data_IF_112070520747
#
_entry.id   IF_112070520747
#
_cell.length_a   1.000
_cell.length_b   1.000
_cell.length_c   1.000
_cell.angle_alpha   90.00
_cell.angle_beta   90.00
_cell.angle_gamma   90.00
#
_symmetry.space_group_name_H-M   'P 1'
#
loop_
_entity.id
_entity.type
_entity.pdbx_description
1 polymer ?
#
# COMPACT_ATOMS: atom_id res chain seq x y z
N UNK A 1 -0.34 25.10 -9.94
CA UNK A 1 -0.56 24.29 -8.87
C UNK A 1 -0.26 25.01 -7.16
N UNK A 2 -1.78 25.35 -6.16
CA UNK A 2 -1.34 25.32 -4.99
C UNK A 2 -0.79 24.73 -4.28
N UNK A 3 0.73 25.08 -3.60
CA UNK A 3 2.06 24.08 -3.45
C UNK A 3 1.09 24.23 -1.81
N UNK A 4 0.55 22.68 -1.58
CA UNK A 4 0.07 22.69 -0.08
C UNK A 4 1.43 22.46 1.13
N UNK A 5 1.63 22.84 2.23
CA UNK A 5 2.65 22.95 3.11
C UNK A 5 2.78 21.59 3.66
N UNK A 6 3.88 21.03 3.92
CA UNK A 6 4.07 19.68 4.42
C UNK A 6 3.65 19.17 5.91
N UNK A 7 3.45 20.40 6.47
CA UNK A 7 2.99 20.25 7.92
C UNK A 7 1.31 20.17 7.78
N UNK A 8 0.60 20.22 7.05
CA UNK A 8 -0.54 20.60 6.82
C UNK A 8 -0.85 18.85 5.97
N UNK A 9 -0.05 18.52 5.26
CA UNK A 9 -0.14 17.23 4.86
C UNK A 9 0.05 16.28 6.20
N UNK A 10 1.20 16.15 6.77
CA UNK A 10 1.33 15.52 8.01
C UNK A 10 0.42 16.12 9.04
N UNK A 11 -0.58 16.89 9.48
CA UNK A 11 -1.69 16.70 10.45
C UNK A 11 -2.87 15.64 9.56
N UNK A 12 -2.57 16.34 8.15
CA UNK A 12 -4.19 14.99 7.57
C UNK A 12 -3.74 13.96 7.37
N UNK A 13 -2.45 13.49 7.50
CA UNK A 13 -1.64 11.94 7.48
C UNK A 13 -2.52 11.71 9.12
N UNK A 14 -2.26 11.90 9.88
CA UNK A 14 -3.02 11.88 11.27
C UNK A 14 -4.10 11.63 11.64
N UNK A 15 -4.77 12.42 10.83
CA UNK A 15 -6.15 12.23 10.75
C UNK A 15 -6.96 11.02 9.93
N UNK A 16 -6.22 10.77 8.67
CA UNK A 16 -6.65 9.88 8.09
C UNK A 16 -6.43 8.36 8.95
N UNK A 17 -5.15 8.43 9.71
CA UNK A 17 -4.63 6.93 10.57
C UNK A 17 -6.14 7.12 11.54
N UNK A 18 -6.54 8.28 12.23
CA UNK A 18 -7.75 8.22 13.12
C UNK A 18 -8.62 7.66 12.61
N UNK A 19 -9.21 8.03 11.71
CA UNK A 19 -10.69 8.03 10.75
C UNK A 19 -10.32 6.33 10.03
N UNK A 20 -9.46 6.07 9.79
CA UNK A 20 -9.08 4.55 9.58
C UNK A 20 -9.17 3.64 10.38
N UNK A 21 -8.88 4.31 11.70
CA UNK A 21 -9.27 2.96 12.37
C UNK A 21 -9.97 3.04 13.19
N UNK A 22 -11.12 4.29 13.44
CA UNK A 22 -12.04 4.09 13.52
C UNK A 22 -13.53 3.71 12.78
N UNK A 23 -13.14 3.64 11.55
CA UNK A 23 -13.81 2.80 10.88
C UNK A 23 -13.52 1.27 10.73
N UNK A 24 -12.56 1.01 11.22
CA UNK A 24 -12.35 -0.48 11.71
C UNK A 24 -12.79 -0.84 12.55
N UNK A 25 -12.97 -0.14 13.69
CA UNK A 25 -13.14 -0.57 15.15
C UNK A 25 -15.00 -0.71 14.36
N UNK A 26 -15.42 0.12 13.96
CA UNK A 26 -17.35 0.05 13.55
C UNK A 26 -17.71 -1.40 12.60
N UNK A 27 -16.52 -1.39 11.75
CA UNK A 27 -16.74 -3.06 11.14
C UNK A 27 -16.51 -4.26 12.04
N UNK A 28 -15.46 -4.33 13.54
CA UNK A 28 -15.34 -5.10 14.08
C UNK A 28 -17.17 -5.28 14.89
N UNK A 29 -17.71 -4.14 15.23
CA UNK A 29 -19.08 -4.02 16.14
C UNK A 29 -19.73 -4.37 15.53
N UNK A 30 -20.00 -3.86 13.93
CA UNK A 30 -21.23 -4.41 13.20
C UNK A 30 -20.93 -5.96 12.76
N UNK A 31 -19.57 -6.60 12.59
CA UNK A 31 -19.68 -7.67 12.77
C UNK A 31 -19.91 -8.58 14.10
N UNK A 32 -19.85 -7.95 15.13
CA UNK A 32 -19.75 -8.94 16.30
C UNK A 32 -21.43 -9.00 16.96
N UNK A 33 -21.97 -7.89 16.51
CA UNK A 33 -23.19 -7.32 16.94
C UNK A 33 -24.68 -7.91 15.74
N UNK A 34 -23.68 -8.53 14.53
CA UNK A 34 -24.95 -9.36 13.65
C UNK A 34 -26.22 -7.98 12.94
N UNK A 35 -25.85 -7.21 12.97
CA UNK A 35 -26.81 -6.24 12.35
C UNK A 35 -27.70 -5.55 13.84
N UNK A 36 -28.01 -6.18 14.75
CA UNK A 36 -28.42 -5.94 15.96
C UNK A 36 -28.11 -4.70 16.44
N UNK A 37 -26.70 -4.25 16.52
CA UNK A 37 -25.63 -3.32 16.97
C UNK A 37 -25.71 -2.15 16.61
N UNK A 38 -25.18 -0.60 17.52
CA UNK A 38 -25.77 0.40 16.77
C UNK A 38 -25.35 0.95 15.56
N UNK A 39 -23.98 0.30 15.19
CA UNK A 39 -23.63 0.47 13.96
C UNK A 39 -24.22 0.01 13.05
N UNK A 40 -24.46 0.63 11.87
CA UNK A 40 -24.93 -0.25 10.50
C UNK A 40 -24.09 -0.07 9.68
N UNK A 41 -24.12 -0.63 8.36
CA UNK A 41 -23.26 -0.52 6.94
C UNK A 41 -23.38 0.86 6.39
N UNK A 42 -24.85 1.59 6.15
CA UNK A 42 -24.89 3.05 5.94
C UNK A 42 -23.58 4.02 6.48
N UNK A 43 -23.54 4.01 8.07
CA UNK A 43 -22.74 4.44 8.97
C UNK A 43 -20.95 4.11 8.59
N UNK A 44 -20.66 2.69 8.64
CA UNK A 44 -19.50 2.30 7.33
C UNK A 44 -19.48 3.27 6.08
N UNK A 45 -20.08 3.10 5.02
CA UNK A 45 -20.15 3.52 3.96
C UNK A 45 -19.93 4.90 3.90
N UNK A 46 -20.44 5.79 5.26
CA UNK A 46 -20.30 7.09 4.23
C UNK A 46 -19.01 7.75 5.79
N UNK A 47 -19.02 6.73 6.43
CA UNK A 47 -17.54 7.13 7.23
C UNK A 47 -15.74 6.83 6.31
N UNK A 48 -16.20 6.27 5.22
CA UNK A 48 -15.50 5.44 4.21
C UNK A 48 -15.11 6.17 3.08
N UNK A 49 -16.58 7.03 2.78
CA UNK A 49 -16.36 7.57 1.49
C UNK A 49 -16.12 9.36 2.15
N UNK A 50 -15.68 9.58 3.14
CA UNK A 50 -15.07 10.68 3.72
C UNK A 50 -13.75 11.14 3.59
N UNK A 51 -13.06 9.41 4.58
CA UNK A 51 -12.21 8.98 4.57
C UNK A 51 -11.16 9.15 2.60
N UNK A 52 -12.27 8.38 1.81
CA UNK A 52 -11.44 8.34 0.37
C UNK A 52 -11.58 9.43 0.23
N UNK A 53 -11.99 10.77 -0.06
CA UNK A 53 -11.75 12.08 -0.01
C UNK A 53 -10.93 12.29 0.52
N UNK A 54 -10.40 12.44 1.64
CA UNK A 54 -8.94 13.00 2.49
C UNK A 54 -7.73 12.06 2.27
N UNK A 55 -7.96 10.44 1.74
CA UNK A 55 -6.55 9.68 0.92
C UNK A 55 -7.10 10.90 -0.38
N UNK A 56 -7.29 10.54 -1.36
CA UNK A 56 -7.22 11.40 -2.60
C UNK A 56 -6.72 12.27 -2.68
N UNK A 57 -7.25 13.76 -1.54
CA UNK A 57 -6.31 14.94 -1.77
C UNK A 57 -5.16 14.43 -1.05
N UNK A 58 -4.70 14.24 -0.09
CA UNK A 58 -3.58 13.74 0.05
C UNK A 58 -2.43 13.07 -0.82
N UNK A 59 -2.96 12.16 -1.41
CA UNK A 59 -1.96 11.57 -2.77
C UNK A 59 -2.04 12.78 -3.83
N UNK A 60 -2.67 13.56 -4.08
CA UNK A 60 -2.27 14.43 -5.33
C UNK A 60 -1.38 15.27 -4.51
N UNK A 61 -0.93 15.35 -3.59
CA UNK A 61 -0.09 16.12 -3.14
C UNK A 61 1.22 15.62 -2.38
N UNK A 62 1.55 14.45 -2.66
CA UNK A 62 2.25 13.39 -1.88
C UNK A 62 2.89 12.16 -3.34
N UNK A 63 4.45 12.36 -2.95
CA UNK A 63 4.92 11.22 -4.33
C UNK A 63 6.12 10.14 -3.46
N UNK A 64 6.60 9.30 -4.34
CA UNK A 64 7.46 8.17 -3.67
C UNK A 64 6.70 7.78 -2.21
N UNK A 65 7.66 6.57 -1.47
CA UNK A 65 7.12 5.46 -0.73
C UNK A 65 5.74 5.99 0.11
N UNK A 66 5.62 7.34 0.70
CA UNK A 66 4.24 7.57 1.72
C UNK A 66 3.36 7.46 0.78
N UNK A 67 3.02 7.70 -0.90
CA UNK A 67 2.19 7.61 -1.59
C UNK A 67 1.77 6.17 -1.39
N UNK A 68 2.60 5.43 -1.83
CA UNK A 68 2.83 4.03 -1.38
C UNK A 68 1.92 3.16 -0.35
N UNK A 69 2.66 3.60 0.93
CA UNK A 69 2.07 3.06 2.29
C UNK A 69 0.61 3.78 2.28
N UNK A 70 0.03 4.91 2.00
CA UNK A 70 -0.93 5.56 2.00
C UNK A 70 -2.10 4.62 1.11
N UNK A 71 -1.38 4.39 0.21
CA UNK A 71 -2.65 3.59 -1.43
C UNK A 71 -2.49 2.15 -0.12
N UNK A 72 -1.62 1.32 -0.07
CA UNK A 72 -1.65 0.17 0.40
C UNK A 72 -2.78 0.19 1.50
N UNK A 73 -2.62 1.40 2.76
CA UNK A 73 -4.01 1.27 3.57
C UNK A 73 -4.94 1.71 2.83
N UNK A 74 -5.29 2.35 2.03
CA UNK A 74 -6.62 2.67 1.45
C UNK A 74 -7.31 1.13 0.88
N UNK A 75 -6.46 0.07 0.10
CA UNK A 75 -7.26 -0.67 -0.50
C UNK A 75 -7.20 -1.74 0.55
N UNK A 76 -6.20 -1.54 1.40
CA UNK A 76 -6.65 -2.58 2.96
C UNK A 76 -8.31 -2.79 3.51
N UNK A 77 -8.37 -1.38 3.52
CA UNK A 77 -9.85 -0.81 4.19
C UNK A 77 -10.80 -1.19 2.78
N UNK A 78 -10.62 -0.88 1.38
CA UNK A 78 -11.18 -0.96 0.87
C UNK A 78 -11.86 -2.42 0.80
N UNK A 79 -11.44 -3.25 0.65
CA UNK A 79 -11.52 -4.99 0.54
C UNK A 79 -12.81 -5.18 1.69
N UNK A 80 -11.94 -4.85 3.05
CA UNK A 80 -12.55 -5.05 4.17
C UNK A 80 -13.90 -4.27 3.82
N UNK A 81 -14.34 -3.47 3.65
CA UNK A 81 -15.87 -2.43 3.22
C UNK A 81 -16.34 -3.57 2.11
N UNK A 82 -15.79 -3.74 1.54
CA UNK A 82 -16.22 -4.50 -0.15
C UNK A 82 -16.57 -6.04 0.20
N UNK A 83 -15.95 -6.54 1.60
CA UNK A 83 -16.11 -7.47 2.15
C UNK A 83 -17.71 -7.64 2.76
N UNK A 84 -18.25 -6.78 3.96
CA UNK A 84 -19.25 -6.00 4.44
C UNK A 84 -20.24 -6.06 3.96
N UNK A 85 -20.06 -5.54 2.37
CA UNK A 85 -20.94 -5.11 1.46
C UNK A 85 -21.25 -6.15 0.24
N UNK A 86 -20.70 -7.06 0.22
CA UNK A 86 -20.69 -8.62 -0.64
C UNK A 86 -20.30 -7.99 -1.97
N UNK A 87 -19.63 -7.09 -2.35
CA UNK A 87 -19.10 -6.39 -3.40
C UNK A 87 -17.59 -6.79 -4.30
N UNK A 88 -17.55 -6.92 -5.29
CA UNK A 88 -16.03 -7.34 -5.90
C UNK A 88 -14.94 -6.08 -5.58
N UNK A 89 -13.79 -6.38 -5.14
CA UNK A 89 -13.03 -6.34 -4.81
C UNK A 89 -12.32 -4.93 -6.24
N UNK A 90 -12.19 -3.36 -5.55
CA UNK A 90 -11.62 -2.70 -6.24
C UNK A 90 -10.51 -3.45 -6.90
N UNK A 91 -10.23 -2.54 -8.24
CA UNK A 91 -9.29 -2.73 -9.21
C UNK A 91 -8.01 -2.93 -8.95
N UNK A 92 -6.76 -3.45 -9.61
CA UNK A 92 -5.36 -3.31 -9.24
C UNK A 92 -5.06 -1.91 -9.78
N UNK A 93 -4.65 -1.24 -8.65
CA UNK A 93 -4.14 -0.33 -7.80
C UNK A 93 -2.29 0.44 -8.84
N UNK A 94 -1.86 1.68 -9.29
CA UNK A 94 -1.05 1.73 -10.29
C UNK A 94 0.21 2.81 -10.09
N UNK A 95 0.35 2.59 -8.37
CA UNK A 95 0.60 3.81 -8.25
C UNK A 95 2.28 3.93 -8.32
N UNK A 96 2.97 2.79 -8.89
CA UNK A 96 4.34 2.36 -9.45
C UNK A 96 4.08 3.01 -10.74
N UNK A 97 5.18 3.80 -11.29
CA UNK A 97 5.13 4.44 -12.69
C UNK A 97 4.58 6.01 -12.60
N UNK A 98 3.63 5.95 -11.24
CA UNK A 98 3.16 7.53 -11.58
C UNK A 98 3.35 8.46 -10.23
N UNK A 99 3.78 7.69 -9.43
CA UNK A 99 4.32 8.16 -7.87
C UNK A 99 5.69 7.73 -7.37
N UNK A 100 5.80 6.58 -7.51
CA UNK A 100 7.13 5.59 -7.40
C UNK A 100 7.64 5.65 -8.83
N UNK A 101 8.97 6.43 -9.12
CA UNK A 101 9.62 6.07 -10.32
C UNK A 101 10.23 4.56 -10.25
N UNK A 102 10.46 4.04 -11.81
CA UNK A 102 11.11 2.80 -12.13
C UNK A 102 12.03 3.00 -12.67
N UNK A 103 12.85 2.23 -12.95
CA UNK A 103 14.22 2.31 -13.78
C UNK A 103 13.76 2.01 -15.40
N UNK A 104 14.03 2.44 -16.55
CA UNK A 104 13.79 2.49 -17.60
C UNK A 104 13.56 1.22 -17.77
N UNK A 105 12.79 0.42 -18.92
CA UNK A 105 11.84 -0.31 -19.23
C UNK A 105 11.98 -1.42 -17.96
N UNK A 106 11.48 -1.15 -16.54
CA UNK A 106 10.56 -1.93 -15.87
C UNK A 106 9.41 -1.63 -15.77
N UNK A 107 8.35 -2.56 -15.35
CA UNK A 107 7.21 -3.13 -14.78
C UNK A 107 6.89 -3.54 -13.91
N UNK A 108 5.63 -3.06 -12.98
CA UNK A 108 5.43 -3.98 -11.94
C UNK A 108 3.76 -4.50 -11.86
N UNK A 109 3.82 -5.59 -11.11
CA UNK A 109 2.54 -6.05 -11.62
C UNK A 109 2.49 -6.25 -9.92
N UNK A 110 1.02 -5.87 -9.30
CA UNK A 110 0.83 -6.12 -8.15
C UNK A 110 0.05 -7.61 -7.80
N UNK A 111 0.03 -8.20 -6.89
CA UNK A 111 -1.53 -8.88 -6.18
C UNK A 111 -1.01 -9.17 -4.97
N UNK A 112 -2.51 -8.66 -4.49
CA UNK A 112 -2.33 -9.41 -3.09
C UNK A 112 -2.70 -10.58 -2.75
N UNK A 113 -2.69 -11.41 -1.53
CA UNK A 113 -2.35 -12.08 -1.69
C UNK A 113 -2.64 -12.15 0.43
N UNK A 114 -3.98 -12.73 0.51
CA UNK A 114 -4.63 -12.66 2.02
C UNK A 114 -4.28 -11.01 2.34
N UNK A 115 -2.94 -10.75 3.25
CA UNK A 115 -3.00 -9.18 3.50
C UNK A 115 -1.95 -9.21 2.88
N UNK A 116 -1.06 -9.67 2.33
CA UNK A 116 0.13 -9.13 1.49
C UNK A 116 0.07 -8.35 0.43
N UNK A 117 0.65 -7.16 -0.12
CA UNK A 117 0.86 -6.84 -1.01
C UNK A 117 2.38 -7.17 -1.77
N UNK A 118 2.11 -8.16 -2.63
CA UNK A 118 3.46 -8.62 -3.59
C UNK A 118 3.63 -7.50 -5.01
N UNK A 119 4.49 -7.09 -5.28
CA UNK A 119 4.98 -6.55 -6.01
C UNK A 119 6.15 -7.53 -6.96
N UNK A 120 5.65 -7.51 -7.95
CA UNK A 120 6.35 -8.42 -9.26
C UNK A 120 7.02 -7.46 -10.28
N UNK A 121 8.14 -7.38 -9.98
CA UNK A 121 9.51 -6.49 -10.97
C UNK A 121 9.24 -7.35 -12.73
N UNK A 122 9.26 -6.60 -13.26
CA UNK A 122 9.67 -7.13 -14.91
C UNK A 122 10.22 -6.29 -15.50
N UNK A 123 10.95 -6.88 -16.59
CA UNK A 123 12.20 -5.90 -17.28
C UNK A 123 11.76 -6.31 -18.69
N UNK A 124 11.13 -5.90 -19.48
CA UNK A 124 11.02 -5.69 -20.76
C UNK A 124 12.16 -6.65 -21.40
N UNK A 125 12.85 -6.73 -21.42
CA UNK A 125 13.93 -7.50 -22.25
C UNK A 125 14.91 -8.33 -21.51
N UNK A 126 14.61 -8.20 -19.84
CA UNK A 126 15.29 -9.34 -19.08
C UNK A 126 14.30 -10.00 -18.58
N UNK A 127 13.13 -10.48 -18.37
CA UNK A 127 11.76 -10.88 -17.85
C UNK A 127 12.18 -10.87 -16.94
N UNK A 128 11.41 -11.59 -15.72
CA UNK A 128 11.33 -11.13 -13.72
C UNK A 128 12.64 -10.89 -13.18
N UNK A 129 12.41 -10.03 -12.97
CA UNK A 129 14.03 -9.07 -11.73
C UNK A 129 13.79 -9.71 -10.29
N UNK A 130 12.14 -9.68 -9.76
CA UNK A 130 12.65 -10.04 -8.11
C UNK A 130 10.83 -9.65 -7.96
N UNK A 131 10.32 -10.04 -6.63
CA UNK A 131 9.33 -9.70 -5.62
C UNK A 131 9.32 -8.27 -4.63
N UNK A 132 8.55 -7.56 -4.41
CA UNK A 132 9.10 -6.92 -3.04
C UNK A 132 7.41 -7.34 -2.04
N UNK A 133 7.92 -7.62 -1.23
CA UNK A 133 6.40 -8.21 -0.49
C UNK A 133 6.66 -7.16 0.82
N UNK A 134 5.65 -6.14 0.57
CA UNK A 134 5.04 -5.20 1.83
C UNK A 134 4.21 -6.31 2.66
N UNK A 135 4.28 -6.45 4.25
CA UNK A 135 4.02 -7.04 4.81
C UNK A 135 3.34 -6.25 5.96
N UNK A 136 2.12 -5.87 6.47
CA UNK A 136 1.28 -5.80 7.70
C UNK A 136 1.85 -6.30 8.68
N UNK A 137 2.57 -5.91 9.67
CA UNK A 137 3.01 -6.44 11.36
C UNK A 137 1.76 -6.41 11.83
N UNK A 138 1.63 -7.09 13.11
CA UNK A 138 0.22 -6.96 14.13
C UNK A 138 0.76 -5.68 14.78
N UNK A 139 1.71 -5.08 15.28
CA UNK A 139 1.67 -3.55 15.56
C UNK A 139 1.29 -2.29 15.04
N UNK A 140 1.07 -2.81 13.18
CA UNK A 140 0.66 -2.01 12.56
C UNK A 140 1.99 -1.50 11.89
N UNK A 141 2.97 -1.84 12.04
CA UNK A 141 4.72 -1.96 11.23
C UNK A 141 4.74 -2.53 9.66
N UNK A 142 5.42 -1.60 8.96
CA UNK A 142 4.88 -2.15 8.07
C UNK A 142 6.80 -2.69 7.47
N UNK A 143 6.59 -4.34 7.18
CA UNK A 143 7.99 -4.96 6.51
C UNK A 143 7.81 -5.30 4.69
N UNK A 144 9.18 -4.99 4.61
CA UNK A 144 9.54 -4.63 3.28
C UNK A 144 10.50 -6.46 2.65
N UNK A 145 10.18 -7.47 2.73
CA UNK A 145 10.66 -8.25 2.13
C UNK A 145 11.16 -8.33 0.69
N UNK A 146 12.13 -8.59 0.49
CA UNK A 146 12.76 -8.86 -1.19
C UNK A 146 13.04 -10.40 -1.64
N UNK A 147 12.33 -10.96 -2.58
CA UNK A 147 12.95 -12.25 -3.15
C UNK A 147 12.87 -11.72 -4.39
N UNK A 148 14.17 -12.36 -4.52
CA UNK A 148 15.24 -12.11 -6.05
C UNK A 148 14.80 -13.55 -6.85
N UNK A 149 14.81 -13.23 -8.30
CA UNK A 149 13.83 -14.68 -9.04
C UNK A 149 15.21 -15.39 -9.06
N UNK A 150 16.75 -15.46 -9.27
CA UNK A 150 17.65 -16.47 -9.08
C UNK A 150 18.76 -16.06 -7.58
N UNK A 151 19.22 -17.39 -7.27
CA UNK A 151 20.09 -17.66 -6.29
C UNK A 151 21.25 -16.99 -6.74
N UNK A 152 21.61 -17.56 -8.25
CA UNK A 152 22.93 -17.76 -9.22
C UNK A 152 23.32 -15.90 -9.71
N UNK A 153 24.46 -15.75 -8.76
CA UNK A 153 24.75 -14.70 -9.38
C UNK A 153 24.57 -13.03 -8.61
N UNK A 154 25.05 -12.60 -7.70
CA UNK A 154 24.86 -11.36 -7.13
C UNK A 154 25.68 -10.02 -8.22
N UNK A 155 25.91 -10.74 -9.33
CA UNK A 155 26.40 -9.79 -10.70
C UNK A 155 25.50 -9.72 -11.83
N UNK A 156 24.73 -10.45 -11.93
CA UNK A 156 23.72 -10.19 -13.06
C UNK A 156 23.16 -9.08 -12.91
N UNK A 157 22.75 -8.25 -14.22
CA UNK A 157 22.14 -6.98 -14.73
C UNK A 157 20.84 -7.18 -14.22
N UNK A 158 19.94 -8.30 -14.30
CA UNK A 158 19.02 -8.64 -13.22
C UNK A 158 18.85 -7.75 -11.79
N UNK A 159 19.65 -8.21 -11.16
CA UNK A 159 20.24 -7.81 -9.77
C UNK A 159 20.30 -6.88 -9.46
N UNK A 160 21.23 -6.30 -9.91
CA UNK A 160 21.83 -4.72 -10.16
C UNK A 160 20.44 -4.15 -10.31
N UNK A 161 19.87 -4.22 -10.91
CA UNK A 161 18.49 -3.15 -11.49
C UNK A 161 17.49 -3.67 -10.46
N UNK A 162 17.19 -4.65 -9.87
CA UNK A 162 16.23 -5.24 -8.58
C UNK A 162 16.32 -4.16 -7.24
N UNK A 163 18.11 -4.65 -7.11
CA UNK A 163 19.11 -4.20 -5.78
C UNK A 163 18.64 -2.54 -6.37
N UNK A 164 19.10 -1.91 -6.99
CA UNK A 164 18.57 -0.32 -6.98
C UNK A 164 17.21 -0.04 -6.59
N UNK A 165 16.00 -1.10 -7.09
CA UNK A 165 14.82 -0.73 -7.05
C UNK A 165 14.64 -0.84 -5.40
N UNK A 166 15.08 -1.67 -4.64
CA UNK A 166 15.08 -2.14 -3.26
C UNK A 166 15.60 -1.14 -2.81
N UNK A 167 16.92 -0.70 -2.89
CA UNK A 167 17.92 0.22 -2.06
C UNK A 167 16.94 1.66 -1.89
N UNK A 168 16.51 2.18 -3.28
CA UNK A 168 15.48 3.54 -3.58
C UNK A 168 14.58 3.09 -2.84
N UNK A 169 13.79 1.85 -2.25
CA UNK A 169 12.14 1.95 -1.57
C UNK A 169 12.91 1.79 -0.23
N UNK A 170 13.97 0.91 0.15
CA UNK A 170 14.23 1.15 1.68
C UNK A 170 14.70 2.67 2.21
N UNK A 171 15.54 3.59 1.21
CA UNK A 171 16.19 4.29 1.69
C UNK A 171 14.72 5.23 2.33
N UNK A 172 13.85 5.38 1.00
CA UNK A 172 12.55 6.42 1.35
C UNK A 172 12.21 5.90 2.53
N UNK A 173 11.57 4.32 2.64
CA UNK A 173 11.28 4.21 3.63
C UNK A 173 11.73 4.38 5.25
N UNK A 174 12.99 4.70 5.05
CA UNK A 174 13.04 4.81 6.50
C UNK A 174 13.52 3.35 7.43
N UNK A 175 12.97 2.32 7.07
CA UNK A 175 12.45 1.00 7.39
C UNK A 175 13.73 0.51 7.81
N UNK A 176 13.90 -0.05 8.99
CA UNK A 176 15.13 -1.26 9.10
C UNK A 176 14.99 -2.86 8.22
N UNK A 177 16.47 -2.29 7.77
CA UNK A 177 16.67 -3.60 7.05
C UNK A 177 16.23 -4.81 7.48
N UNK A 178 15.03 -5.20 7.12
CA UNK A 178 14.71 -7.02 7.36
C UNK A 178 15.66 -7.92 6.63
N UNK A 179 16.08 -8.81 7.45
CA UNK A 179 17.27 -9.67 6.80
C UNK A 179 17.08 -10.29 5.37
N UNK A 180 17.97 -10.80 4.76
CA UNK A 180 18.10 -11.43 3.11
C UNK A 180 17.67 -12.46 3.17
N UNK A 181 16.79 -13.32 3.32
CA UNK A 181 16.91 -14.03 2.56
C UNK A 181 16.93 -14.98 1.37
#
# INVERSE_FOLDING_TARGET
MTTVSEKVLDVLVIGIYEEYARIYSMITEYEDTAELGPITKEMIIQAHANLQEAILFHQCHITGVKALLMEESFVSLNLRVSEILGMSSPEPNTIFGEKVPLPKGVTVYKKLIENEFRYIFDHVSLGQLGELICKKGIDGTYSLEARTCNEDTKTSEKNKIFQHIRETLTKELQLVEGPTA
#
